data_IF_676548417383
#
_entry.id   IF_676548417383
#
_cell.length_a   1.000
_cell.length_b   1.000
_cell.length_c   1.000
_cell.angle_alpha   90.00
_cell.angle_beta   90.00
_cell.angle_gamma   90.00
#
_symmetry.space_group_name_H-M   'P 1'
#
loop_
_entity.id
_entity.type
_entity.pdbx_description
1 polymer ?
#
# COMPACT_ATOMS: atom_id res chain seq x y z
N UNK A 1 8.04 -19.25 -2.44
CA UNK A 1 7.10 -17.87 -2.97
C UNK A 1 7.27 -17.52 -4.88
N UNK A 2 6.18 -17.63 -5.05
CA UNK A 2 5.74 -18.13 -6.87
C UNK A 2 7.20 -17.14 -7.15
N UNK A 3 7.15 -15.77 -7.15
CA UNK A 3 7.71 -15.19 -8.07
C UNK A 3 9.60 -15.24 -7.82
N UNK A 4 10.10 -15.60 -6.94
CA UNK A 4 11.55 -16.21 -6.39
C UNK A 4 11.33 -18.19 -6.83
N UNK A 5 10.87 -18.79 -6.87
CA UNK A 5 10.88 -20.01 -7.07
C UNK A 5 10.72 -20.50 -8.61
N UNK A 6 9.57 -19.58 -9.33
CA UNK A 6 9.20 -19.77 -10.85
C UNK A 6 9.77 -18.65 -12.05
N UNK A 7 9.60 -17.58 -11.27
CA UNK A 7 10.53 -16.52 -12.21
C UNK A 7 11.85 -15.77 -11.98
N UNK A 8 12.41 -16.76 -10.95
CA UNK A 8 13.96 -16.39 -11.00
C UNK A 8 14.20 -15.12 -10.01
N UNK A 9 13.04 -14.34 -9.63
CA UNK A 9 13.13 -12.90 -9.43
C UNK A 9 13.98 -12.90 -7.55
N UNK A 10 15.48 -12.71 -7.61
CA UNK A 10 16.18 -12.54 -6.64
C UNK A 10 15.69 -11.16 -5.62
N UNK A 11 15.24 -10.29 -5.97
CA UNK A 11 14.89 -8.82 -5.13
C UNK A 11 13.36 -8.79 -5.21
N UNK A 12 12.76 -10.01 -4.04
CA UNK A 12 11.61 -9.89 -3.69
C UNK A 12 11.62 -10.32 -1.87
N UNK A 13 11.35 -9.06 -1.46
CA UNK A 13 11.08 -9.63 0.16
C UNK A 13 10.01 -9.40 0.84
N UNK A 14 9.58 -10.29 1.68
CA UNK A 14 8.56 -10.54 2.27
C UNK A 14 8.45 -9.68 4.00
N UNK A 15 9.24 -8.52 3.51
CA UNK A 15 9.21 -7.56 4.74
C UNK A 15 8.12 -6.68 4.99
N UNK A 16 7.84 -6.20 6.02
CA UNK A 16 7.39 -5.19 6.21
C UNK A 16 8.49 -3.41 5.92
N UNK A 17 8.12 -2.93 5.49
CA UNK A 17 9.26 -1.60 5.37
C UNK A 17 9.61 -0.71 6.47
N UNK A 18 8.94 -0.90 7.52
CA UNK A 18 9.66 -0.48 8.81
C UNK A 18 10.50 -1.63 9.55
N UNK A 19 10.56 -3.04 8.36
CA UNK A 19 11.43 -4.18 9.44
C UNK A 19 12.92 -3.52 9.25
N UNK A 20 14.20 -3.68 10.10
CA UNK A 20 15.03 -3.40 10.46
C UNK A 20 16.09 -3.48 9.34
N UNK A 21 16.10 -4.41 8.17
CA UNK A 21 16.40 -4.85 7.52
C UNK A 21 16.98 -3.60 6.60
N UNK A 22 15.05 -2.96 6.34
CA UNK A 22 15.62 -1.97 5.21
C UNK A 22 16.20 -1.04 6.29
N UNK A 23 15.81 -0.49 6.88
CA UNK A 23 16.44 0.54 8.07
C UNK A 23 17.27 1.00 8.36
N UNK A 24 18.42 0.13 8.12
CA UNK A 24 19.50 -0.13 8.70
C UNK A 24 20.47 -0.30 7.58
N UNK A 25 20.25 -0.71 6.24
CA UNK A 25 21.01 -0.75 5.18
C UNK A 25 20.41 -0.34 4.18
N UNK A 26 19.20 0.54 3.69
CA UNK A 26 19.09 1.29 2.75
C UNK A 26 18.33 2.47 2.88
N UNK A 27 18.94 2.89 3.80
CA UNK A 27 18.28 4.66 4.40
C UNK A 27 19.23 5.59 2.92
N UNK A 28 18.33 6.31 2.72
CA UNK A 28 18.41 7.21 1.29
C UNK A 28 19.01 6.60 0.44
N UNK A 29 18.66 5.55 0.06
CA UNK A 29 18.99 4.62 -1.09
C UNK A 29 17.94 4.45 -2.31
N UNK A 30 16.70 4.37 -2.06
CA UNK A 30 15.55 4.62 -3.56
C UNK A 30 15.34 5.81 -3.89
N UNK A 31 15.52 5.95 -5.31
CA UNK A 31 14.79 7.18 -5.81
C UNK A 31 13.13 7.03 -5.75
N UNK A 32 12.92 6.20 -6.32
CA UNK A 32 11.82 5.77 -6.29
C UNK A 32 10.74 4.52 -5.48
N UNK A 33 9.75 4.85 -4.87
CA UNK A 33 8.89 4.11 -3.73
C UNK A 33 7.75 4.21 -4.00
N UNK A 34 7.12 3.03 -4.67
CA UNK A 34 5.51 2.82 -5.28
C UNK A 34 4.77 2.40 -4.27
N UNK A 35 3.57 1.96 -3.76
CA UNK A 35 2.83 1.43 -3.32
C UNK A 35 1.53 1.59 -3.78
N UNK A 36 0.87 0.04 -4.12
CA UNK A 36 0.03 -0.44 -4.60
C UNK A 36 -1.12 -0.79 -4.11
N UNK A 37 -2.18 -0.39 -3.61
CA UNK A 37 -3.19 -0.80 -2.75
C UNK A 37 -2.46 -1.22 -1.13
N UNK A 38 -1.69 -0.33 -0.79
CA UNK A 38 -1.12 -0.85 0.37
C UNK A 38 -1.54 0.03 1.82
N UNK A 39 -1.47 1.08 1.06
CA UNK A 39 -1.93 1.89 2.78
C UNK A 39 -3.29 1.84 3.08
N UNK A 40 -4.26 1.37 2.47
CA UNK A 40 -5.36 1.48 3.26
C UNK A 40 -5.67 -0.13 4.31
N UNK A 41 -4.38 -0.60 3.80
CA UNK A 41 -4.14 -1.99 4.88
C UNK A 41 -3.30 -2.10 6.00
N UNK A 42 -2.51 -1.01 6.32
CA UNK A 42 -1.42 -0.70 7.37
C UNK A 42 -2.24 -0.16 8.33
N UNK A 43 -2.09 -0.82 9.82
CA UNK A 43 -2.45 -0.27 10.90
C UNK A 43 -1.90 1.23 11.31
N UNK A 44 -0.90 1.26 11.05
CA UNK A 44 -0.28 2.75 10.96
C UNK A 44 0.15 3.36 9.73
N UNK A 45 -0.84 4.03 9.13
CA UNK A 45 0.21 5.02 7.68
C UNK A 45 1.08 5.81 8.24
N UNK A 46 1.11 6.67 9.59
CA UNK A 46 1.99 7.65 10.17
C UNK A 46 3.56 7.06 9.46
N UNK A 47 3.77 5.74 10.77
CA UNK A 47 4.87 4.94 10.96
C UNK A 47 5.24 4.10 9.80
N UNK A 48 4.80 4.02 8.58
CA UNK A 48 4.92 3.84 7.23
C UNK A 48 5.61 4.85 6.47
N UNK A 49 4.73 5.98 6.61
CA UNK A 49 5.65 7.13 6.05
C UNK A 49 6.69 7.78 6.50
N UNK A 50 6.66 7.68 7.68
CA UNK A 50 7.80 8.01 8.25
C UNK A 50 9.26 6.61 8.11
N UNK A 51 9.06 5.60 7.84
CA UNK A 51 9.97 4.71 7.13
C UNK A 51 10.37 4.70 5.66
N UNK A 52 9.04 5.29 4.95
CA UNK A 52 9.30 5.33 3.38
C UNK A 52 10.16 7.27 3.51
N UNK A 53 10.12 7.72 4.06
CA UNK A 53 10.64 8.95 4.21
C UNK A 53 12.31 8.56 4.56
N UNK A 54 12.78 8.15 5.46
CA UNK A 54 13.97 7.34 5.51
C UNK A 54 14.35 6.59 4.46
N UNK A 55 14.07 5.87 3.84
CA UNK A 55 14.67 5.21 3.02
C UNK A 55 14.72 5.82 1.50
N UNK A 56 14.21 6.75 1.01
CA UNK A 56 14.35 7.55 -0.10
C UNK A 56 15.27 8.42 0.08
N UNK A 57 16.26 8.98 -1.18
CA UNK A 57 16.91 9.66 -1.30
C UNK A 57 16.32 11.50 -1.53
N UNK A 58 17.25 12.14 -0.91
CA UNK A 58 16.46 13.17 -1.05
C UNK A 58 16.15 13.75 -2.46
N UNK A 59 15.11 14.25 -2.55
CA UNK A 59 14.46 14.80 -3.78
C UNK A 59 13.70 13.85 -5.13
N UNK A 60 13.86 12.20 -3.84
CA UNK A 60 13.22 11.00 -4.17
C UNK A 60 11.80 10.76 -4.51
N UNK A 61 10.99 10.14 -4.93
CA UNK A 61 9.63 10.37 -5.41
C UNK A 61 8.92 8.87 -4.58
N UNK A 62 7.68 9.28 -3.90
CA UNK A 62 6.86 8.03 -3.76
C UNK A 62 5.21 8.49 -4.48
N UNK A 63 5.07 7.12 -5.19
CA UNK A 63 4.44 7.06 -5.99
C UNK A 63 3.13 6.55 -4.70
N UNK A 64 1.90 6.75 -4.57
CA UNK A 64 0.72 6.22 -4.00
C UNK A 64 -0.92 5.63 -4.54
N UNK A 65 -1.11 4.68 -5.13
CA UNK A 65 -2.43 4.23 -5.59
C UNK A 65 -3.20 3.58 -4.26
N UNK A 66 -4.31 4.15 -4.13
CA UNK A 66 -5.35 3.98 -2.57
C UNK A 66 -6.67 4.31 -3.40
N UNK A 67 -7.68 3.10 -2.80
CA UNK A 67 -8.56 3.00 -3.32
C UNK A 67 -9.53 4.65 -2.58
N UNK A 68 -9.99 4.82 -3.54
CA UNK A 68 -10.87 6.74 -2.65
C UNK A 68 -12.19 5.83 -2.83
N UNK A 69 -12.48 5.84 -0.95
CA UNK A 69 -13.27 5.72 -0.26
C UNK A 69 -14.70 6.44 -0.55
N UNK A 70 -14.76 7.74 -1.36
CA UNK A 70 -15.43 8.56 -1.40
C UNK A 70 -15.63 8.92 -3.42
N UNK A 71 -14.81 8.01 -4.03
CA UNK A 71 -14.99 7.34 -5.46
C UNK A 71 -16.49 7.35 -5.94
N UNK A 72 -17.07 7.63 -6.71
CA UNK A 72 -18.36 7.12 -7.33
C UNK A 72 -18.82 5.79 -7.13
N UNK A 73 -18.39 5.21 -7.40
CA UNK A 73 -18.60 3.20 -6.78
C UNK A 73 -19.20 3.27 -5.57
N UNK A 74 -18.70 3.79 -3.98
CA UNK A 74 -18.83 3.33 -2.90
C UNK A 74 -19.74 4.37 -3.33
N UNK A 75 -20.67 5.81 -3.54
CA UNK A 75 -21.67 6.18 -3.50
C UNK A 75 -22.43 5.97 -4.09
N UNK A 76 -22.52 5.19 -5.12
CA UNK A 76 -23.51 4.09 -6.23
C UNK A 76 -24.00 3.15 -5.38
N UNK A 77 -23.17 2.34 -5.06
CA UNK A 77 -23.10 1.29 -4.08
C UNK A 77 -24.28 1.99 -2.79
N UNK A 78 -23.65 2.93 -2.13
CA UNK A 78 -24.79 3.20 -0.90
C UNK A 78 -26.09 3.65 -1.34
N UNK A 79 -26.19 4.04 -2.73
CA UNK A 79 -27.43 4.37 -3.36
C UNK A 79 -28.26 3.81 -3.40
N UNK A 80 -27.72 2.44 -3.95
CA UNK A 80 -28.21 1.49 -4.56
C UNK A 80 -28.73 0.60 -3.12
N UNK A 81 -27.85 0.30 -2.35
CA UNK A 81 -27.99 -0.56 -0.81
C UNK A 81 -29.63 0.34 -0.52
N UNK A 82 -29.49 1.83 -0.07
CA UNK A 82 -30.72 2.44 0.21
C UNK A 82 -31.75 2.78 -0.55
N UNK A 83 -32.49 2.02 -1.72
CA UNK A 83 -32.92 1.98 -2.75
C UNK A 83 -33.49 0.82 -2.31
N UNK A 84 -32.73 -0.38 -2.68
CA UNK A 84 -33.05 -1.62 -1.55
C UNK A 84 -33.91 -2.08 -1.01
N UNK A 85 -34.02 -1.09 0.19
CA UNK A 85 -34.62 -1.31 1.42
C UNK A 85 -33.45 -1.79 2.13
N UNK A 86 -32.04 -1.83 2.31
CA UNK A 86 -31.02 -2.83 2.69
C UNK A 86 -30.77 -3.86 2.56
N UNK A 87 -31.91 -4.71 1.99
CA UNK A 87 -31.73 -5.96 1.76
C UNK A 87 -30.27 -7.24 1.51
N UNK A 88 -29.69 -5.78 1.32
CA UNK A 88 -27.92 -6.41 0.81
C UNK A 88 -27.45 -6.55 1.92
N UNK A 89 -27.34 -7.13 3.26
CA UNK A 89 -26.39 -7.07 4.30
C UNK A 89 -25.50 -8.75 3.45
N UNK A 90 -24.38 -8.46 2.72
CA UNK A 90 -23.75 -9.51 2.66
C UNK A 90 -22.87 -10.04 3.50
N UNK A 91 -22.75 -11.36 3.42
CA UNK A 91 -21.60 -11.82 4.31
C UNK A 91 -20.55 -11.48 4.02
#
# INVERSE_FOLDING_TARGET
>A
MYAKEVLGLSNINDLPVQDKYWQEHYAGFFEVIVLWDVLEHVNDPVALMQSIQRLLKPGGYLFIDTPCRDGFYHRSGEWLFRLSGGRWKCL
#
